data_IF_136410729747
#
_entry.id   IF_136410729747
#
_cell.length_a   1.000
_cell.length_b   1.000
_cell.length_c   1.000
_cell.angle_alpha   90.00
_cell.angle_beta   90.00
_cell.angle_gamma   90.00
#
_symmetry.space_group_name_H-M   'P 1'
#
loop_
_entity.id
_entity.type
_entity.pdbx_description
1 polymer ?
#
# COMPACT_ATOMS: atom_id res chain seq x y z
N UNK A 1 -45.94 26.70 -48.90
CA UNK A 1 -44.08 26.22 -49.08
C UNK A 1 -44.04 25.98 -47.38
N UNK A 2 -43.35 25.35 -47.43
CA UNK A 2 -42.71 24.41 -45.85
C UNK A 2 -41.98 25.13 -45.44
N UNK A 3 -42.10 25.00 -43.69
CA UNK A 3 -41.32 25.41 -43.08
C UNK A 3 -41.23 24.28 -41.89
N UNK A 4 -40.92 23.60 -41.68
CA UNK A 4 -40.49 22.84 -40.52
C UNK A 4 -39.74 23.18 -39.39
N UNK A 5 -39.95 23.60 -38.56
CA UNK A 5 -38.99 24.14 -37.46
C UNK A 5 -38.67 23.46 -36.41
N UNK A 6 -37.42 22.74 -36.51
CA UNK A 6 -37.12 21.43 -35.80
C UNK A 6 -36.23 21.68 -34.74
N UNK A 7 -36.90 21.87 -33.51
CA UNK A 7 -36.09 22.50 -32.21
C UNK A 7 -35.50 21.15 -31.91
N UNK A 8 -33.52 21.64 -32.75
CA UNK A 8 -32.48 20.65 -31.90
C UNK A 8 -32.05 21.17 -30.70
N UNK A 9 -32.81 21.00 -29.80
CA UNK A 9 -32.02 20.89 -28.03
C UNK A 9 -30.92 20.36 -27.92
N UNK A 10 -29.58 20.62 -28.09
CA UNK A 10 -28.22 20.38 -27.58
C UNK A 10 -28.51 19.79 -26.40
N UNK A 11 -28.61 18.99 -26.14
CA UNK A 11 -28.02 18.77 -24.44
C UNK A 11 -26.81 18.86 -24.11
N UNK A 12 -25.96 19.93 -23.82
CA UNK A 12 -24.64 19.77 -23.23
C UNK A 12 -24.71 18.69 -22.31
N UNK A 13 -24.24 17.50 -22.41
CA UNK A 13 -23.97 16.73 -21.12
C UNK A 13 -22.48 17.50 -20.52
N UNK A 14 -22.28 18.57 -19.94
CA UNK A 14 -20.90 18.80 -19.39
C UNK A 14 -20.68 17.88 -18.36
N UNK A 15 -19.96 16.90 -18.57
CA UNK A 15 -19.36 15.68 -17.69
C UNK A 15 -18.19 16.57 -17.32
N UNK A 16 -18.78 17.38 -15.95
CA UNK A 16 -17.56 17.77 -15.19
C UNK A 16 -16.83 16.52 -14.35
N UNK A 17 -15.85 16.81 -15.32
CA UNK A 17 -15.25 15.38 -14.54
C UNK A 17 -13.97 16.41 -13.60
N UNK A 18 -14.65 15.88 -12.55
CA UNK A 18 -13.81 16.65 -11.34
C UNK A 18 -12.79 16.05 -11.04
N UNK A 19 -11.39 16.50 -11.85
CA UNK A 19 -10.19 16.17 -11.85
C UNK A 19 -9.78 16.26 -10.33
N UNK A 20 -9.62 15.00 -9.71
CA UNK A 20 -8.63 15.24 -8.36
C UNK A 20 -7.21 15.87 -8.50
N UNK A 21 -7.04 17.39 -8.11
CA UNK A 21 -5.90 17.83 -8.42
C UNK A 21 -5.11 17.41 -7.27
N UNK A 22 -3.68 16.88 -7.61
CA UNK A 22 -2.58 16.38 -7.03
C UNK A 22 -1.92 17.87 -6.51
N UNK A 23 -2.28 17.56 -5.08
CA UNK A 23 -1.82 18.88 -4.12
C UNK A 23 0.10 18.75 -4.20
N UNK A 24 0.93 19.08 -3.69
CA UNK A 24 2.51 19.38 -3.66
C UNK A 24 2.90 20.14 -2.43
N UNK A 25 3.42 19.38 -1.22
CA UNK A 25 4.03 19.82 -0.50
C UNK A 25 5.01 19.75 -0.23
N UNK A 26 6.34 20.39 -0.05
CA UNK A 26 7.84 20.62 -0.36
C UNK A 26 8.31 20.67 1.28
N UNK A 27 8.46 21.07 2.49
CA UNK A 27 9.56 21.12 3.16
C UNK A 27 11.02 21.03 2.78
N UNK A 28 11.61 21.45 4.01
CA UNK A 28 12.93 20.78 3.85
C UNK A 28 13.56 19.37 4.35
N UNK A 29 12.86 18.46 4.58
CA UNK A 29 12.88 17.25 5.20
C UNK A 29 12.07 16.31 4.30
N UNK A 30 10.96 17.01 3.53
CA UNK A 30 9.66 16.11 2.87
C UNK A 30 9.48 16.62 1.39
N UNK A 31 9.01 15.76 0.28
CA UNK A 31 8.66 15.88 -0.70
C UNK A 31 6.99 15.13 -0.79
N UNK A 32 5.82 15.57 -0.36
CA UNK A 32 4.53 15.13 -0.31
C UNK A 32 3.52 15.37 -1.35
N UNK A 33 2.94 14.58 -2.06
CA UNK A 33 1.91 14.32 -3.41
C UNK A 33 0.83 13.56 -2.72
N UNK A 34 -0.36 14.27 -2.65
CA UNK A 34 -1.65 14.15 -1.97
C UNK A 34 -2.93 14.02 -3.20
N UNK A 35 -4.03 13.06 -3.26
CA UNK A 35 -4.86 12.90 -4.06
C UNK A 35 -5.94 12.81 -2.69
N UNK A 36 -7.27 13.38 -3.58
CA UNK A 36 -8.70 13.15 -2.31
C UNK A 36 -9.59 12.63 -3.80
N UNK A 37 -10.14 11.97 -3.92
CA UNK A 37 -11.16 11.06 -4.31
C UNK A 37 -12.47 10.10 -3.20
N UNK A 38 -13.46 10.62 -3.32
CA UNK A 38 -15.17 10.15 -3.07
C UNK A 38 -14.29 9.58 -1.45
N UNK A 39 -13.76 11.29 -0.84
CA UNK A 39 -13.46 11.38 0.84
C UNK A 39 -12.78 10.13 1.14
N UNK A 40 -11.93 9.76 0.03
CA UNK A 40 -10.32 8.89 0.46
C UNK A 40 -9.60 9.99 0.35
N UNK A 41 -8.50 10.30 1.19
CA UNK A 41 -6.94 11.08 1.16
C UNK A 41 -5.72 10.33 1.23
N UNK A 42 -5.33 10.11 0.07
CA UNK A 42 -3.89 9.22 -0.29
C UNK A 42 -2.69 10.41 -0.14
N UNK A 43 -1.85 9.89 0.24
CA UNK A 43 -0.59 11.20 0.22
C UNK A 43 0.77 10.07 -0.05
N UNK A 44 1.94 10.27 -0.96
CA UNK A 44 3.03 9.64 -1.42
C UNK A 44 3.97 10.83 -0.37
N UNK A 45 4.57 9.98 0.56
CA UNK A 45 5.57 11.02 0.90
C UNK A 45 6.90 10.76 1.18
N UNK A 46 7.97 11.31 0.10
CA UNK A 46 9.56 11.38 -0.15
C UNK A 46 10.02 11.90 0.85
N UNK A 47 11.13 11.25 2.48
CA UNK A 47 12.00 11.69 2.56
C UNK A 47 13.19 12.05 3.01
N UNK A 48 13.58 12.59 3.65
CA UNK A 48 15.36 12.86 3.42
C UNK A 48 15.76 13.42 4.81
N UNK A 49 16.81 13.74 5.18
CA UNK A 49 18.26 14.24 6.37
C UNK A 49 17.91 15.58 5.38
N UNK A 50 17.60 16.74 6.49
CA UNK A 50 17.78 18.15 7.00
C UNK A 50 18.88 18.82 5.70
N UNK A 51 20.25 18.10 5.47
CA UNK A 51 21.01 17.84 5.10
C UNK A 51 21.52 17.70 4.04
N UNK A 52 20.78 16.19 3.32
CA UNK A 52 20.86 15.93 2.26
C UNK A 52 19.61 16.84 1.27
N UNK A 53 20.23 16.48 -0.33
CA UNK A 53 19.42 16.78 -1.47
C UNK A 53 18.49 15.13 -2.10
N UNK A 54 19.40 14.70 -1.57
CA UNK A 54 18.53 12.84 -1.72
C UNK A 54 17.88 12.29 -1.09
N UNK A 55 16.44 11.93 -1.58
CA UNK A 55 15.51 11.67 -1.07
C UNK A 55 15.79 10.12 -0.79
N UNK A 56 15.60 9.38 0.44
CA UNK A 56 16.19 7.99 1.17
C UNK A 56 14.99 7.27 1.33
N UNK A 57 13.62 7.47 1.56
CA UNK A 57 12.66 6.67 2.17
C UNK A 57 11.34 7.24 1.76
N UNK A 58 10.49 6.74 1.52
CA UNK A 58 9.33 6.76 0.47
C UNK A 58 7.81 5.95 1.88
N UNK A 59 6.82 6.92 2.24
CA UNK A 59 5.85 6.02 2.65
C UNK A 59 4.59 6.65 1.71
N UNK A 60 3.60 5.77 1.92
CA UNK A 60 2.14 5.81 1.46
C UNK A 60 0.66 5.82 2.44
N UNK A 61 0.19 6.57 2.40
CA UNK A 61 -0.94 6.70 3.38
C UNK A 61 -2.43 6.76 2.99
N UNK A 62 -3.46 6.06 3.17
CA UNK A 62 -4.57 6.33 3.15
C UNK A 62 -5.29 6.72 3.82
N UNK A 63 -6.20 7.85 4.32
CA UNK A 63 -7.08 8.21 5.18
C UNK A 63 -7.78 8.10 4.26
N UNK A 64 -9.43 7.25 4.89
CA UNK A 64 -10.58 6.95 4.68
C UNK A 64 -11.55 7.77 5.90
N UNK A 65 -12.02 8.97 5.40
CA UNK A 65 -13.17 9.39 6.84
C UNK A 65 -14.21 8.77 6.82
N UNK A 66 -14.79 8.25 5.70
CA UNK A 66 -16.11 8.05 5.82
C UNK A 66 -16.01 6.25 6.39
N UNK A 67 -14.98 5.91 6.64
CA UNK A 67 -14.98 4.51 7.43
C UNK A 67 -15.73 3.12 6.52
N UNK A 68 -15.73 3.46 5.69
CA UNK A 68 -15.93 2.64 4.72
C UNK A 68 -15.32 1.60 4.34
N UNK A 69 -16.31 0.37 4.84
CA UNK A 69 -15.81 -1.34 5.12
C UNK A 69 -15.71 -1.68 3.85
N UNK A 70 -15.83 -0.85 2.69
CA UNK A 70 -14.95 -1.71 1.21
C UNK A 70 -13.60 -1.40 1.19
N UNK A 71 -13.84 -3.29 0.75
CA UNK A 71 -12.38 -4.02 0.75
C UNK A 71 -11.41 -2.93 -0.60
N UNK A 72 -10.43 -2.93 0.39
CA UNK A 72 -9.04 -1.66 -0.19
C UNK A 72 -7.95 -3.54 -0.89
N UNK A 73 -8.03 -2.89 -2.12
CA UNK A 73 -6.99 -4.15 -3.40
C UNK A 73 -5.47 -3.03 -3.03
N UNK A 74 -4.25 -3.52 -2.65
CA UNK A 74 -3.52 -2.53 -3.07
C UNK A 74 -2.61 -2.81 -4.60
N UNK A 75 -3.62 -3.69 -4.95
CA UNK A 75 -3.11 -3.68 -6.75
C UNK A 75 -4.24 -1.91 -7.34
N UNK A 76 -5.22 -2.32 -6.47
CA UNK A 76 -5.85 -0.93 -7.35
C UNK A 76 -5.09 0.42 -6.47
N UNK A 77 -4.17 0.46 -5.40
CA UNK A 77 -3.80 1.62 -5.05
C UNK A 77 -2.21 1.58 -5.51
N UNK A 78 -1.73 0.64 -6.10
CA UNK A 78 -0.50 0.44 -7.47
C UNK A 78 -0.50 1.73 -8.61
N UNK A 79 -1.85 1.68 -8.71
CA UNK A 79 -2.19 3.05 -9.44
C UNK A 79 -1.84 4.21 -9.33
N UNK A 80 -2.69 4.76 -8.06
CA UNK A 80 -2.74 5.62 -7.34
C UNK A 80 -0.97 6.33 -6.93
N UNK A 81 -0.66 5.08 -6.38
CA UNK A 81 1.08 5.00 -6.21
C UNK A 81 1.97 5.46 -7.37
N UNK A 82 1.81 5.19 -8.20
CA UNK A 82 2.58 5.07 -9.97
C UNK A 82 2.34 6.41 -10.14
N UNK A 83 0.90 7.00 -10.39
CA UNK A 83 0.50 8.60 -11.21
C UNK A 83 1.31 9.64 -9.85
N UNK A 84 1.09 9.29 -8.55
CA UNK A 84 1.75 10.26 -7.49
C UNK A 84 3.27 10.44 -8.04
N UNK A 85 3.82 9.10 -8.08
CA UNK A 85 5.53 8.74 -8.28
C UNK A 85 5.90 9.06 -9.74
N UNK A 86 5.52 9.34 -10.73
CA UNK A 86 5.30 9.93 -11.92
C UNK A 86 6.06 11.24 -11.52
N UNK A 87 4.94 11.89 -11.13
CA UNK A 87 5.28 13.47 -11.00
C UNK A 87 6.53 13.67 -9.87
N UNK A 88 6.75 13.03 -8.97
CA UNK A 88 7.67 12.91 -7.97
C UNK A 88 9.06 12.68 -8.85
N UNK A 89 8.80 11.65 -9.64
CA UNK A 89 10.26 11.53 -10.71
C UNK A 89 11.06 12.49 -11.46
N UNK A 90 9.99 13.23 -12.10
CA UNK A 90 10.19 14.87 -12.86
C UNK A 90 10.62 15.78 -11.68
N UNK A 91 10.66 15.83 -10.61
CA UNK A 91 10.37 16.63 -9.78
C UNK A 91 11.80 16.86 -8.58
N UNK A 92 12.00 15.47 -8.08
CA UNK A 92 13.17 15.12 -6.99
C UNK A 92 13.85 14.38 -7.44
N UNK A 93 15.07 14.13 -6.84
CA UNK A 93 16.10 12.83 -6.63
C UNK A 93 16.08 11.59 -5.58
N UNK A 94 16.14 10.88 -5.92
CA UNK A 94 15.91 9.97 -4.51
C UNK A 94 16.92 8.72 -4.95
N UNK A 95 17.10 8.11 -3.89
CA UNK A 95 17.90 6.67 -3.47
C UNK A 95 17.19 6.28 -2.57
N UNK A 96 16.00 5.38 -2.57
CA UNK A 96 15.40 4.73 -1.60
C UNK A 96 15.91 3.67 -1.21
N UNK A 97 16.29 3.71 0.23
CA UNK A 97 16.64 2.59 1.25
C UNK A 97 15.14 1.75 1.69
N UNK A 98 14.19 2.60 1.76
CA UNK A 98 12.58 2.08 2.64
C UNK A 98 11.67 2.56 1.90
N UNK A 99 10.42 1.63 1.88
CA UNK A 99 9.18 1.82 1.69
C UNK A 99 8.25 1.77 3.05
N UNK A 100 7.53 2.53 3.20
CA UNK A 100 6.66 2.20 4.55
C UNK A 100 5.00 2.46 4.08
N UNK A 101 4.70 1.05 3.67
CA UNK A 101 3.23 0.73 3.36
C UNK A 101 2.14 0.08 4.55
N UNK A 102 0.77 0.66 4.47
CA UNK A 102 0.22 -0.40 5.06
C UNK A 102 0.09 -2.10 5.68
N UNK A 103 -0.66 -1.85 6.75
CA UNK A 103 0.21 -3.35 7.40
C UNK A 103 -0.97 -4.40 6.24
N UNK A 104 -0.54 -5.57 6.60
CA UNK A 104 -1.45 -6.36 5.53
C UNK A 104 -3.16 -6.28 5.88
N UNK A 105 -3.41 -6.18 7.19
CA UNK A 105 -5.21 -6.31 7.22
C UNK A 105 -5.77 -4.66 6.51
N UNK A 106 -5.11 -3.92 6.29
CA UNK A 106 -5.65 -2.83 5.43
C UNK A 106 -5.94 -3.75 4.17
N UNK A 107 -5.17 -4.45 3.16
CA UNK A 107 -5.38 -5.06 2.03
C UNK A 107 -5.93 -6.25 1.80
N UNK A 108 -6.92 -6.40 1.11
CA UNK A 108 -7.75 -7.72 1.32
C UNK A 108 -6.87 -8.81 0.36
N UNK A 109 -6.38 -8.08 -0.38
CA UNK A 109 -5.36 -9.17 -1.27
C UNK A 109 -3.85 -9.74 -0.15
N UNK A 110 -3.21 -8.59 0.10
CA UNK A 110 -2.29 -8.47 1.06
C UNK A 110 -2.05 -9.48 1.94
N UNK A 111 -3.81 -9.32 3.02
CA UNK A 111 -3.69 -9.83 4.04
C UNK A 111 -4.33 -11.43 3.36
N UNK A 112 -4.81 -11.60 2.40
CA UNK A 112 -5.23 -13.47 2.15
C UNK A 112 -3.72 -13.66 1.66
N UNK A 113 -3.32 -13.07 1.28
CA UNK A 113 -1.83 -13.64 0.70
C UNK A 113 -1.08 -14.27 2.14
N UNK A 114 -0.84 -13.26 2.85
CA UNK A 114 -0.36 -13.00 4.09
C UNK A 114 -0.52 -14.05 5.37
N UNK A 115 -1.96 -14.40 5.26
CA UNK A 115 -2.77 -15.82 6.18
C UNK A 115 -2.23 -17.16 5.49
N UNK A 116 -2.15 -16.98 3.86
CA UNK A 116 -1.71 -18.35 2.92
C UNK A 116 -0.17 -18.37 3.14
N UNK A 117 0.70 -17.46 3.45
CA UNK A 117 2.20 -17.35 3.45
C UNK A 117 2.66 -18.29 4.99
N UNK A 118 2.00 -17.90 6.20
CA UNK A 118 1.95 -18.58 7.15
C UNK A 118 1.13 -19.83 7.75
N UNK A 119 0.19 -19.73 6.80
CA UNK A 119 -0.45 -21.20 6.79
C UNK A 119 0.87 -22.56 5.98
N UNK A 120 1.14 -22.00 4.93
CA UNK A 120 2.21 -22.79 4.18
C UNK A 120 3.61 -23.27 4.41
N UNK A 121 3.87 -21.80 5.80
CA UNK A 121 5.17 -21.91 5.90
C UNK A 121 5.53 -23.30 7.26
N UNK A 122 6.35 -24.08 6.96
CA UNK A 122 6.93 -25.12 7.71
C UNK A 122 7.33 -24.48 9.05
N UNK A 123 8.14 -23.99 8.88
CA UNK A 123 8.87 -22.90 10.51
C UNK A 123 7.92 -22.17 10.88
N UNK A 124 7.05 -21.41 10.44
CA UNK A 124 6.10 -21.01 11.36
C UNK A 124 5.22 -21.82 12.10
N UNK A 125 4.56 -22.90 11.54
CA UNK A 125 3.50 -23.65 11.85
C UNK A 125 4.78 -24.65 12.87
N UNK A 126 5.77 -24.96 12.85
CA UNK A 126 6.66 -25.63 13.65
C UNK A 126 6.66 -24.31 15.02
N UNK A 127 6.72 -23.37 14.60
CA UNK A 127 6.86 -22.32 15.73
C UNK A 127 6.26 -22.25 16.58
N UNK A 128 4.82 -22.61 16.03
CA UNK A 128 2.90 -22.44 16.84
C UNK A 128 3.03 -23.61 17.51
N UNK A 129 3.61 -24.84 17.23
CA UNK A 129 3.51 -26.22 17.62
C UNK A 129 4.45 -26.26 19.27
N UNK A 130 5.42 -25.67 18.84
CA UNK A 130 6.38 -25.65 19.82
C UNK A 130 6.17 -24.81 21.26
N UNK A 131 5.48 -23.52 20.59
CA UNK A 131 5.63 -22.09 21.50
C UNK A 131 4.38 -21.39 21.59
N UNK A 132 3.68 -21.65 20.64
CA UNK A 132 2.05 -21.47 20.69
C UNK A 132 1.81 -20.06 19.99
N UNK A 133 1.50 -19.27 20.61
CA UNK A 133 1.09 -17.86 20.59
C UNK A 133 2.53 -16.45 20.85
N UNK A 134 3.66 -17.06 20.82
CA UNK A 134 4.50 -16.52 20.77
C UNK A 134 4.91 -15.66 19.30
N UNK A 135 5.45 -14.43 19.45
CA UNK A 135 5.55 -13.90 18.36
C UNK A 135 7.21 -13.84 18.12
N UNK A 136 7.94 -14.45 16.53
CA UNK A 136 9.40 -14.75 16.55
C UNK A 136 9.16 -13.78 15.50
N UNK A 137 9.85 -12.50 15.38
CA UNK A 137 10.28 -11.80 14.79
C UNK A 137 11.50 -11.95 13.62
N UNK A 138 12.20 -12.47 13.10
CA UNK A 138 13.11 -13.49 12.39
C UNK A 138 11.98 -14.37 11.06
N UNK A 139 11.26 -15.59 12.17
CA UNK A 139 10.36 -16.01 11.42
C UNK A 139 9.33 -15.37 10.80
N UNK A 140 8.75 -14.65 11.08
CA UNK A 140 7.63 -13.51 10.70
C UNK A 140 8.41 -12.67 9.18
N UNK A 141 9.93 -11.99 9.61
CA UNK A 141 10.38 -11.07 8.47
C UNK A 141 10.33 -12.00 7.33
N UNK A 142 11.52 -13.52 7.66
CA UNK A 142 11.52 -14.03 6.31
C UNK A 142 10.32 -15.33 5.80
N UNK A 143 9.01 -15.10 6.46
CA UNK A 143 7.68 -15.81 5.66
C UNK A 143 7.36 -14.77 4.92
N UNK A 144 7.39 -13.53 5.42
CA UNK A 144 6.90 -12.02 4.58
C UNK A 144 7.92 -12.12 3.58
N UNK A 145 9.21 -12.34 3.51
CA UNK A 145 10.03 -12.24 2.10
C UNK A 145 9.62 -13.30 0.98
N UNK A 146 9.71 -14.39 1.72
CA UNK A 146 9.86 -15.50 0.48
C UNK A 146 8.52 -15.76 0.09
N UNK A 147 7.31 -15.50 0.62
CA UNK A 147 6.15 -15.69 0.26
C UNK A 147 5.74 -14.08 -0.84
N UNK A 148 6.62 -13.13 -0.95
CA UNK A 148 6.37 -11.77 -1.35
C UNK A 148 5.17 -11.28 -1.07
N UNK A 149 4.66 -11.48 0.24
CA UNK A 149 3.73 -11.28 0.52
C UNK A 149 2.76 -9.37 -0.24
N UNK A 150 3.64 -8.94 -0.26
CA UNK A 150 3.58 -7.37 -0.84
C UNK A 150 3.63 -7.30 -2.44
N UNK A 151 3.29 -8.75 -3.08
CA UNK A 151 3.60 -8.96 -4.58
C UNK A 151 3.41 -7.82 -5.31
N UNK A 152 1.94 -7.13 -5.19
CA UNK A 152 1.75 -5.53 -6.43
C UNK A 152 2.61 -4.58 -5.63
N UNK A 153 3.28 -4.30 -4.67
CA UNK A 153 4.31 -3.23 -4.59
C UNK A 153 5.93 -3.89 -4.70
N UNK A 154 6.26 -5.02 -4.61
CA UNK A 154 7.18 -5.86 -5.45
C UNK A 154 6.92 -5.28 -6.72
N UNK A 155 6.56 -5.87 -7.46
CA UNK A 155 6.13 -5.77 -8.98
C UNK A 155 7.04 -4.24 -9.68
N UNK A 156 5.80 -3.40 -8.83
CA UNK A 156 5.79 -1.85 -8.93
C UNK A 156 7.36 -1.37 -8.53
N UNK A 157 7.54 -1.55 -7.91
CA UNK A 157 9.39 -1.10 -7.37
C UNK A 157 10.72 -1.91 -8.10
N UNK A 158 10.07 -2.81 -8.97
CA UNK A 158 10.82 -3.34 -9.98
C UNK A 158 10.98 -2.58 -10.98
N UNK A 159 9.45 -2.17 -11.60
CA UNK A 159 9.83 -1.42 -12.62
C UNK A 159 10.72 0.28 -12.58
N UNK A 160 10.64 0.45 -11.49
CA UNK A 160 11.71 1.83 -10.61
C UNK A 160 12.76 1.08 -10.31
N UNK A 161 13.42 0.06 -10.54
CA UNK A 161 15.06 -0.08 -10.79
C UNK A 161 15.06 -0.39 -9.08
N UNK A 162 14.45 -0.94 -8.05
CA UNK A 162 14.43 -1.15 -6.85
C UNK A 162 14.02 -2.71 -6.71
N UNK A 163 14.84 -3.65 -5.59
CA UNK A 163 14.50 -4.58 -4.96
C UNK A 163 14.01 -4.55 -3.40
N UNK A 164 13.41 -5.75 -3.14
CA UNK A 164 12.68 -6.01 -1.94
C UNK A 164 13.71 -6.90 -1.35
N UNK A 165 15.00 -6.19 -0.35
CA UNK A 165 15.51 -6.87 0.34
C UNK A 165 15.04 -7.91 1.68
N UNK A 166 14.10 -6.77 2.25
CA UNK A 166 13.60 -7.71 3.54
C UNK A 166 12.73 -6.30 3.81
N UNK A 167 11.80 -6.98 5.39
CA UNK A 167 11.02 -5.66 5.98
C UNK A 167 11.67 -5.51 7.60
N UNK A 168 11.71 -4.34 8.19
CA UNK A 168 11.59 -3.73 9.21
C UNK A 168 9.52 -3.60 9.94
N UNK A 169 9.80 -4.19 10.84
CA UNK A 169 8.61 -4.42 11.41
C UNK A 169 8.40 -4.16 12.64
N UNK A 170 7.14 -3.05 13.10
CA UNK A 170 6.98 -2.24 14.36
C UNK A 170 5.86 -2.72 14.81
N UNK A 171 5.94 -3.26 16.14
CA UNK A 171 4.79 -4.13 17.06
C UNK A 171 4.07 -4.89 16.51
N UNK A 172 3.86 -6.18 16.79
CA UNK A 172 3.10 -7.34 16.29
C UNK A 172 1.82 -7.68 17.21
N UNK A 173 0.88 -8.32 16.81
CA UNK A 173 -0.19 -8.92 17.22
C UNK A 173 -0.43 -10.16 16.32
N UNK A 174 -1.81 -10.71 16.63
CA UNK A 174 -2.34 -11.76 15.62
C UNK A 174 -3.47 -11.33 14.93
N UNK A 175 -3.70 -12.06 13.54
CA UNK A 175 -4.89 -11.88 13.14
C UNK A 175 -6.36 -12.13 14.36
N UNK A 176 -7.41 -11.74 13.87
CA UNK A 176 -8.20 -11.77 14.67
C UNK A 176 -9.19 -12.88 14.17
N UNK A 177 -10.59 -13.22 14.63
CA UNK A 177 -10.67 -14.17 14.38
C UNK A 177 -11.66 -13.71 13.59
N UNK A 178 -12.69 -12.38 13.66
CA UNK A 178 -13.08 -11.86 12.19
C UNK A 178 -12.31 -11.53 11.00
N UNK A 179 -10.96 -11.68 11.32
CA UNK A 179 -10.35 -10.66 9.73
C UNK A 179 -10.05 -12.21 9.48
N UNK A 180 -9.56 -13.51 10.23
CA UNK A 180 -9.36 -14.61 9.50
C UNK A 180 -11.07 -15.21 8.55
N UNK A 181 -12.28 -14.78 9.11
CA UNK A 181 -13.77 -15.22 8.21
C UNK A 181 -13.63 -14.25 7.62
N UNK A 182 -13.42 -13.26 7.15
CA UNK A 182 -13.81 -12.12 6.40
C UNK A 182 -12.70 -12.40 5.46
N UNK A 183 -11.21 -12.97 5.55
CA UNK A 183 -10.70 -13.22 4.46
C UNK A 183 -10.94 -14.53 3.48
N UNK A 184 -11.81 -15.06 4.56
CA UNK A 184 -12.30 -17.00 4.08
C UNK A 184 -11.54 -17.68 4.69
N UNK A 185 -10.73 -17.75 5.83
CA UNK A 185 -9.55 -18.92 6.84
C UNK A 185 -10.37 -19.01 7.75
N UNK A 186 -10.00 -20.08 8.57
CA UNK A 186 -10.30 -20.98 10.00
C UNK A 186 -10.12 -20.09 10.55
N UNK A 187 -11.39 -19.37 11.62
CA UNK A 187 -11.59 -18.66 12.92
C UNK A 187 -9.97 -18.58 13.64
N UNK A 188 -9.61 -20.15 14.17
CA UNK A 188 -8.66 -20.71 15.02
C UNK A 188 -7.36 -20.54 15.01
N UNK A 189 -7.18 -19.82 13.38
CA UNK A 189 -5.31 -20.08 12.53
C UNK A 189 -4.38 -19.00 13.71
N UNK A 190 -3.32 -19.18 13.81
CA UNK A 190 -2.69 -18.17 14.93
C UNK A 190 -1.67 -17.47 13.72
N UNK A 191 -1.99 -16.75 13.05
CA UNK A 191 -1.13 -16.04 12.30
C UNK A 191 -1.03 -14.65 12.83
N UNK A 192 0.77 -14.12 13.16
CA UNK A 192 1.24 -13.14 12.99
C UNK A 192 0.50 -11.83 12.25
N UNK A 193 0.57 -10.79 13.25
CA UNK A 193 0.38 -9.60 12.22
C UNK A 193 1.44 -8.05 12.70
N UNK A 194 2.34 -7.92 11.70
CA UNK A 194 2.65 -6.55 11.84
C UNK A 194 1.79 -5.36 11.97
N UNK A 195 1.66 -4.25 12.30
CA UNK A 195 1.02 -2.97 12.63
C UNK A 195 1.76 -1.58 11.92
N UNK A 196 3.52 -2.38 11.72
CA UNK A 196 4.14 -0.99 11.12
C UNK A 196 5.29 -1.82 10.15
N UNK A 197 5.07 -1.71 9.01
CA UNK A 197 5.97 -2.53 7.92
C UNK A 197 6.81 -1.34 7.07
N UNK A 198 7.77 -1.53 7.39
CA UNK A 198 8.96 -0.55 6.58
C UNK A 198 9.85 -1.82 5.17
N UNK A 199 9.24 -1.77 4.11
CA UNK A 199 9.98 -2.66 3.25
C UNK A 199 10.92 -1.59 2.88
N UNK A 200 12.47 -2.49 3.37
CA UNK A 200 14.19 -2.36 2.77
C UNK A 200 14.30 -2.60 1.46
N UNK A 201 14.78 -1.69 0.87
CA UNK A 201 15.23 -1.56 -0.70
C UNK A 201 16.47 -1.33 -0.97
N UNK A 202 17.18 -2.01 -1.73
CA UNK A 202 17.92 -1.51 -2.68
C UNK A 202 17.84 -1.26 -4.26
N UNK A 203 19.07 -0.37 -4.68
CA UNK A 203 18.87 -0.29 -5.89
C UNK A 203 19.32 -1.31 -7.00
N UNK A 204 19.02 -2.10 -7.89
CA UNK A 204 19.17 -2.51 -8.83
C UNK A 204 21.03 -1.96 -9.65
#
# INVERSE_FOLDING_TARGET
>A
MKYKVILFILSSILSVSVKSQIQISKTNADYSLSIKQDSVYRILSFWKDNDSTIYSSVKYTISDFTQNQDEKYLEDEIIVIQKLWDIADDSIQYNLESFNIAYPIQFTDVLKNHISAFLKSKDWQNHVNKNGKKLDYDIIKKVMLENDIYMPLNEFLKTKGYQVIGFSTEKHGFVTEENLQRAGFNANEIIPMPFIVWVKLEKN
#
